data_IF_614240758435
#
_entry.id   IF_614240758435
#
_cell.length_a   1.000
_cell.length_b   1.000
_cell.length_c   1.000
_cell.angle_alpha   90.00
_cell.angle_beta   90.00
_cell.angle_gamma   90.00
#
_symmetry.space_group_name_H-M   'P 1'
#
loop_
_entity.id
_entity.type
_entity.pdbx_description
1 polymer ?
#
# COMPACT_ATOMS: atom_id res chain seq x y z
N UNK A 1 -35.04 -2.90 0.93
CA UNK A 1 -34.24 -2.09 -0.19
C UNK A 1 -33.58 -0.80 0.15
N UNK A 2 -32.26 -0.94 -0.62
CA UNK A 2 -31.24 0.14 -0.19
C UNK A 2 -32.13 1.77 -0.49
N UNK A 3 -31.56 2.85 0.02
CA UNK A 3 -31.26 4.51 -0.45
C UNK A 3 -31.41 4.39 -1.90
N UNK A 4 -29.94 3.74 -2.28
CA UNK A 4 -29.63 4.16 -3.53
C UNK A 4 -29.42 2.70 -4.46
N UNK A 5 -29.24 2.53 -5.32
CA UNK A 5 -28.38 1.64 -5.95
C UNK A 5 -27.39 1.21 -6.38
N UNK A 6 -26.75 0.05 -5.92
CA UNK A 6 -25.27 0.07 -5.78
C UNK A 6 -24.49 -1.03 -7.12
N UNK A 7 -23.95 -0.57 -7.60
CA UNK A 7 -23.26 -1.15 -8.71
C UNK A 7 -21.90 -1.58 -8.41
N UNK A 8 -21.64 -2.84 -8.33
CA UNK A 8 -20.14 -2.86 -7.92
C UNK A 8 -19.19 -3.50 -9.51
N UNK A 9 -18.22 -2.88 -9.65
CA UNK A 9 -17.62 -3.12 -11.05
C UNK A 9 -15.94 -3.46 -11.05
N UNK A 10 -15.55 -4.78 -12.00
CA UNK A 10 -13.94 -4.71 -11.89
C UNK A 10 -13.79 -4.91 -13.23
N UNK A 11 -12.25 -5.09 -13.65
CA UNK A 11 -11.76 -5.58 -14.64
C UNK A 11 -11.16 -6.97 -14.32
N UNK A 12 -10.71 -7.85 -15.37
CA UNK A 12 -9.85 -8.89 -15.02
C UNK A 12 -9.32 -9.74 -16.03
N UNK A 13 -8.36 -10.33 -16.03
CA UNK A 13 -7.41 -10.99 -17.04
C UNK A 13 -7.37 -12.37 -16.32
N UNK A 14 -7.69 -13.80 -16.67
CA UNK A 14 -7.31 -14.95 -16.60
C UNK A 14 -7.47 -14.94 -14.77
N UNK A 15 -8.71 -14.96 -14.81
CA UNK A 15 -9.04 -15.14 -13.05
C UNK A 15 -10.02 -16.13 -12.32
N UNK A 16 -10.11 -16.78 -13.34
CA UNK A 16 -11.24 -18.03 -12.85
C UNK A 16 -11.24 -18.51 -11.85
N UNK A 17 -10.05 -18.65 -10.80
CA UNK A 17 -10.08 -19.19 -9.41
C UNK A 17 -10.47 -18.02 -8.93
N UNK A 18 -10.97 -16.72 -8.94
CA UNK A 18 -11.48 -16.21 -7.91
C UNK A 18 -12.57 -15.35 -7.89
N UNK A 19 -13.62 -16.08 -9.79
CA UNK A 19 -14.85 -15.40 -9.89
C UNK A 19 -15.69 -15.77 -8.84
N UNK A 20 -15.94 -16.96 -8.65
CA UNK A 20 -17.41 -17.33 -7.36
C UNK A 20 -17.05 -16.85 -6.35
N UNK A 21 -15.96 -17.22 -5.45
CA UNK A 21 -15.87 -16.44 -4.10
C UNK A 21 -15.73 -14.95 -3.95
N UNK A 22 -15.35 -14.10 -5.22
CA UNK A 22 -15.23 -12.55 -5.51
C UNK A 22 -17.07 -12.16 -5.44
N UNK A 23 -17.94 -12.97 -6.93
CA UNK A 23 -19.14 -12.59 -6.79
C UNK A 23 -20.27 -13.28 -5.72
N UNK A 24 -19.55 -13.79 -4.63
CA UNK A 24 -20.37 -14.30 -3.25
C UNK A 24 -20.57 -12.91 -2.44
N UNK A 25 -18.60 -12.51 -2.40
CA UNK A 25 -18.50 -11.21 -1.46
C UNK A 25 -19.17 -10.32 -2.17
N UNK A 26 -20.02 -9.57 -3.04
CA UNK A 26 -20.45 -8.52 -3.63
C UNK A 26 -21.75 -8.53 -4.12
N UNK A 27 -22.55 -9.96 -3.74
CA UNK A 27 -23.70 -10.46 -3.96
C UNK A 27 -25.33 -9.32 -3.25
N UNK A 28 -24.15 -8.48 -1.77
CA UNK A 28 -24.97 -7.08 -1.63
C UNK A 28 -25.53 -6.26 -2.77
N UNK A 29 -24.60 -5.96 -3.70
CA UNK A 29 -24.75 -5.49 -4.86
C UNK A 29 -26.48 -5.80 -5.48
N UNK A 30 -27.05 -3.99 -6.07
CA UNK A 30 -28.13 -4.65 -6.81
C UNK A 30 -27.79 -4.91 -8.27
N UNK A 31 -26.28 -4.47 -8.78
CA UNK A 31 -25.61 -4.91 -9.29
C UNK A 31 -24.35 -5.57 -10.10
N UNK A 32 -23.70 -5.98 -10.54
CA UNK A 32 -22.43 -6.26 -10.94
C UNK A 32 -21.79 -6.58 -12.04
N UNK A 33 -21.05 -5.63 -12.56
CA UNK A 33 -20.29 -5.46 -13.73
C UNK A 33 -18.91 -6.13 -14.10
N UNK A 34 -18.44 -6.76 -15.01
CA UNK A 34 -17.10 -7.04 -15.11
C UNK A 34 -16.96 -7.27 -16.77
N UNK A 35 -15.71 -6.42 -16.94
CA UNK A 35 -15.29 -6.43 -17.78
C UNK A 35 -14.14 -6.91 -18.18
N UNK A 36 -14.15 -8.19 -18.77
CA UNK A 36 -13.18 -9.33 -18.89
C UNK A 36 -12.46 -8.67 -20.01
N UNK A 37 -10.75 -8.56 -19.86
CA UNK A 37 -9.73 -8.06 -21.11
C UNK A 37 -9.33 -9.01 -22.18
N UNK A 38 -10.23 -10.30 -22.41
CA UNK A 38 -9.55 -11.07 -23.01
C UNK A 38 -8.89 -12.22 -22.39
N UNK A 39 -9.27 -12.91 -21.77
CA UNK A 39 -9.23 -13.73 -20.75
C UNK A 39 -9.14 -14.93 -21.53
N UNK A 40 -8.21 -16.43 -21.45
CA UNK A 40 -8.19 -17.59 -22.20
C UNK A 40 -7.93 -18.58 -21.40
N UNK A 41 -8.81 -18.38 -19.96
CA UNK A 41 -8.57 -19.72 -18.83
C UNK A 41 -9.71 -19.72 -18.57
N UNK A 42 -10.97 -19.66 -19.18
CA UNK A 42 -12.21 -19.69 -19.15
C UNK A 42 -13.01 -18.74 -17.57
N UNK A 43 -12.15 -17.58 -17.65
CA UNK A 43 -13.30 -16.89 -16.56
C UNK A 43 -13.84 -15.85 -17.62
N UNK A 44 -14.55 -15.44 -18.67
CA UNK A 44 -15.36 -14.98 -19.16
C UNK A 44 -16.53 -16.00 -18.84
N UNK A 45 -16.16 -17.21 -19.58
CA UNK A 45 -17.28 -18.26 -19.81
C UNK A 45 -17.77 -18.15 -18.53
N UNK A 46 -17.30 -18.59 -17.01
CA UNK A 46 -17.69 -18.82 -16.01
C UNK A 46 -18.41 -16.93 -15.33
N UNK A 47 -17.46 -16.27 -15.73
CA UNK A 47 -18.62 -14.84 -15.03
C UNK A 47 -20.44 -15.09 -15.97
N UNK A 48 -20.13 -15.20 -17.30
CA UNK A 48 -21.55 -15.02 -18.31
C UNK A 48 -22.69 -16.05 -18.01
N UNK A 49 -21.86 -17.37 -16.78
CA UNK A 49 -22.73 -18.36 -16.30
C UNK A 49 -23.27 -18.23 -15.27
N UNK A 50 -23.00 -17.30 -14.20
CA UNK A 50 -22.77 -16.38 -13.39
C UNK A 50 -23.99 -15.50 -12.87
N UNK A 51 -24.50 -14.91 -14.31
CA UNK A 51 -25.61 -14.34 -14.63
C UNK A 51 -25.67 -12.43 -14.51
N UNK A 52 -24.38 -12.34 -14.11
CA UNK A 52 -23.86 -11.07 -13.64
C UNK A 52 -23.60 -10.35 -15.67
N UNK A 53 -23.50 -8.66 -15.61
CA UNK A 53 -23.51 -7.86 -16.50
C UNK A 53 -21.88 -8.27 -16.87
N UNK A 54 -21.55 -9.05 -18.00
CA UNK A 54 -20.27 -9.43 -18.26
C UNK A 54 -19.93 -8.59 -20.13
N UNK A 55 -18.78 -8.15 -20.22
CA UNK A 55 -18.36 -8.20 -21.41
C UNK A 55 -17.00 -8.65 -21.74
N UNK A 56 -16.63 -8.95 -23.17
CA UNK A 56 -15.26 -9.22 -23.07
C UNK A 56 -14.76 -7.98 -24.46
N UNK A 57 -13.52 -7.69 -24.07
CA UNK A 57 -13.20 -6.29 -24.81
C UNK A 57 -11.27 -6.07 -24.61
N UNK A 58 -10.93 -6.59 -25.86
CA UNK A 58 -9.25 -6.81 -25.39
C UNK A 58 -8.96 -5.23 -25.76
N UNK A 59 -7.74 -4.47 -24.48
CA UNK A 59 -7.30 -3.11 -24.50
C UNK A 59 -6.06 -3.39 -25.52
N UNK A 60 -5.86 -2.26 -26.89
CA UNK A 60 -4.69 -2.45 -27.51
C UNK A 60 -4.55 -0.83 -27.72
N UNK A 61 -3.12 -0.33 -27.62
CA UNK A 61 -2.41 -1.14 -26.61
C UNK A 61 -3.09 -1.06 -24.99
N UNK A 62 -2.22 -2.07 -23.75
CA UNK A 62 -2.68 -1.72 -22.80
C UNK A 62 -2.61 -0.73 -22.02
N UNK A 63 -3.42 0.02 -21.42
CA UNK A 63 -3.66 0.73 -19.31
C UNK A 63 -4.77 0.26 -18.88
N UNK A 64 -4.17 0.55 -17.77
CA UNK A 64 -5.04 0.28 -16.60
C UNK A 64 -6.68 1.49 -16.92
N UNK A 65 -6.22 2.91 -16.38
CA UNK A 65 -7.68 3.53 -16.97
C UNK A 65 -8.03 3.59 -17.55
N UNK A 66 -8.14 3.13 -18.72
CA UNK A 66 -9.19 2.23 -20.62
C UNK A 66 -9.40 1.44 -20.38
N UNK A 67 -9.21 0.23 -19.31
CA UNK A 67 -10.02 -1.20 -19.02
C UNK A 67 -10.97 -0.56 -18.18
N UNK A 68 -10.75 0.16 -17.04
CA UNK A 68 -11.80 0.93 -15.87
C UNK A 68 -12.33 1.67 -16.43
N UNK A 69 -12.38 2.54 -17.10
CA UNK A 69 -13.24 3.47 -17.73
C UNK A 69 -14.20 2.45 -19.34
N UNK A 70 -13.62 1.76 -19.52
CA UNK A 70 -14.54 0.87 -20.19
C UNK A 70 -15.54 0.05 -19.85
N UNK A 71 -15.03 -0.19 -18.79
CA UNK A 71 -15.94 -1.45 -17.94
C UNK A 71 -17.29 -0.27 -17.02
N UNK A 72 -16.98 0.67 -16.63
CA UNK A 72 -17.69 1.93 -16.20
C UNK A 72 -19.36 1.70 -17.19
N UNK A 73 -18.74 1.56 -19.02
CA UNK A 73 -19.87 1.72 -19.34
C UNK A 73 -20.58 0.49 -19.50
N UNK A 74 -20.34 -0.37 -18.41
CA UNK A 74 -21.53 -1.79 -18.34
C UNK A 74 -22.87 -0.99 -17.27
N UNK A 75 -22.37 -0.06 -16.60
CA UNK A 75 -22.83 0.17 -15.31
C UNK A 75 -24.13 0.96 -15.57
N UNK A 76 -25.49 0.10 -14.94
CA UNK A 76 -26.29 0.54 -15.19
C UNK A 76 -26.91 1.85 -15.07
N UNK A 77 -27.53 2.93 -15.55
CA UNK A 77 -27.74 4.23 -15.67
C UNK A 77 -28.75 4.82 -14.21
N UNK A 78 -29.22 3.73 -13.97
CA UNK A 78 -30.07 4.31 -12.37
C UNK A 78 -29.28 3.63 -11.00
N UNK A 79 -27.95 3.34 -11.33
CA UNK A 79 -27.00 3.22 -10.04
C UNK A 79 -26.87 4.56 -9.61
N UNK A 80 -26.62 4.46 -8.47
CA UNK A 80 -26.59 5.65 -7.37
C UNK A 80 -24.97 5.55 -6.81
N UNK A 81 -24.71 4.37 -6.46
CA UNK A 81 -23.33 4.30 -6.19
C UNK A 81 -22.49 3.25 -6.92
N UNK A 82 -21.20 3.48 -7.38
CA UNK A 82 -20.27 2.52 -8.18
C UNK A 82 -19.06 2.65 -7.64
N UNK A 83 -18.76 0.93 -6.87
CA UNK A 83 -17.36 0.77 -6.10
C UNK A 83 -16.95 -0.07 -7.53
N UNK A 84 -15.51 0.21 -7.36
CA UNK A 84 -14.29 -0.81 -8.13
C UNK A 84 -13.83 -0.99 -7.39
N UNK A 85 -13.59 -2.77 -7.67
CA UNK A 85 -12.73 -4.06 -7.08
C UNK A 85 -12.04 -4.49 -8.34
N UNK A 86 -10.95 -5.50 -7.46
CA UNK A 86 -10.66 -6.56 -8.13
C UNK A 86 -10.62 -7.90 -7.79
N UNK A 87 -10.99 -8.56 -8.64
CA UNK A 87 -11.46 -10.25 -8.41
C UNK A 87 -11.06 -10.95 -7.44
N UNK A 88 -9.64 -10.64 -6.26
CA UNK A 88 -8.73 -11.03 -5.75
C UNK A 88 -9.52 -10.16 -4.15
N UNK A 89 -10.03 -9.08 -4.44
CA UNK A 89 -10.61 -8.60 -3.15
C UNK A 89 -11.99 -8.68 -3.03
N UNK A 90 -12.28 -9.24 -1.42
CA UNK A 90 -13.47 -9.35 -0.66
C UNK A 90 -14.02 -8.41 0.15
N UNK A 91 -15.06 -8.19 0.01
CA UNK A 91 -15.57 -7.45 1.42
C UNK A 91 -16.42 -8.52 2.29
N UNK A 92 -15.88 -7.59 3.85
CA UNK A 92 -16.86 -8.30 4.83
C UNK A 92 -18.54 -8.40 4.20
N UNK A 93 -19.25 -9.47 5.03
CA UNK A 93 -20.59 -9.59 5.15
C UNK A 93 -21.48 -8.10 5.82
N UNK A 94 -22.41 -7.36 5.30
CA UNK A 94 -23.05 -6.32 5.89
C UNK A 94 -22.56 -4.92 5.33
N UNK A 95 -21.71 -5.39 4.45
CA UNK A 95 -20.61 -3.68 3.44
C UNK A 95 -22.07 -3.25 2.78
N UNK A 96 -23.33 -3.33 2.07
CA UNK A 96 -24.05 -2.59 1.64
C UNK A 96 -25.14 -1.79 2.64
N UNK A 97 -25.15 -2.15 3.33
CA UNK A 97 -26.10 -1.49 5.14
C UNK A 97 -25.35 -0.60 5.49
N UNK A 98 -23.87 -0.08 5.30
CA UNK A 98 -23.03 0.86 5.82
C UNK A 98 -22.98 2.13 4.97
N UNK A 99 -22.82 1.81 3.36
CA UNK A 99 -23.00 2.40 2.34
C UNK A 99 -24.41 3.27 2.45
N UNK A 100 -25.61 2.26 2.61
CA UNK A 100 -27.07 3.21 2.53
C UNK A 100 -26.72 4.03 4.35
N UNK A 101 -26.30 3.81 5.31
CA UNK A 101 -25.82 4.28 6.40
C UNK A 101 -24.96 5.70 6.38
N UNK A 102 -23.85 5.93 5.69
CA UNK A 102 -23.27 6.82 5.58
C UNK A 102 -23.28 7.79 3.90
N UNK A 103 -24.06 7.07 3.52
CA UNK A 103 -23.71 7.37 1.66
C UNK A 103 -25.12 8.67 2.16
N UNK A 104 -24.99 10.09 1.61
CA UNK A 104 -25.73 11.19 1.35
C UNK A 104 -25.99 11.71 0.00
N UNK A 105 -26.92 12.60 -0.41
CA UNK A 105 -27.23 12.87 -1.66
C UNK A 105 -26.04 13.95 -2.17
N UNK A 106 -25.26 14.49 -1.82
CA UNK A 106 -24.21 15.07 -1.52
C UNK A 106 -22.96 14.56 -1.67
N UNK A 107 -22.86 13.10 -1.53
CA UNK A 107 -21.91 12.31 -1.24
C UNK A 107 -21.26 12.08 -2.42
N UNK A 108 -19.81 12.34 -2.84
CA UNK A 108 -19.68 12.16 -4.29
C UNK A 108 -18.44 10.88 -4.38
N UNK A 109 -17.84 10.24 -3.52
CA UNK A 109 -16.77 9.80 -3.07
C UNK A 109 -16.88 9.40 -1.76
N UNK A 110 -16.61 7.95 -1.60
CA UNK A 110 -16.58 7.24 -0.50
C UNK A 110 -14.97 6.49 0.05
N UNK A 111 -14.63 7.22 1.43
CA UNK A 111 -13.10 5.91 1.60
C UNK A 111 -13.58 4.85 2.52
N UNK A 112 -12.98 3.87 2.46
CA UNK A 112 -13.42 2.76 3.34
C UNK A 112 -11.84 1.85 4.01
N UNK A 113 -12.25 1.08 4.80
CA UNK A 113 -10.77 0.34 5.12
C UNK A 113 -10.58 -0.56 4.03
N UNK A 114 -9.41 -0.74 3.64
CA UNK A 114 -8.55 -1.81 2.87
C UNK A 114 -7.30 -2.78 3.56
N UNK A 115 -7.11 -3.81 3.66
CA UNK A 115 -6.36 -4.96 3.89
C UNK A 115 -5.82 -5.44 2.72
N UNK A 116 -4.67 -4.81 2.51
CA UNK A 116 -3.55 -5.10 1.02
C UNK A 116 -3.02 -6.57 1.21
N UNK A 117 -2.73 -6.97 2.47
CA UNK A 117 -2.39 -8.14 2.63
C UNK A 117 -2.32 -8.86 3.87
N UNK A 118 -2.05 -9.89 4.30
CA UNK A 118 -2.49 -10.77 5.45
C UNK A 118 -0.85 -11.25 5.48
N UNK A 119 -0.76 -11.14 7.16
CA UNK A 119 0.62 -11.94 7.81
C UNK A 119 0.41 -13.47 7.77
N UNK A 120 1.77 -14.18 7.67
CA UNK A 120 1.91 -15.45 7.67
C UNK A 120 0.90 -16.18 8.65
N UNK A 121 0.21 -15.65 9.45
CA UNK A 121 -0.34 -15.88 11.32
C UNK A 121 -1.89 -15.65 11.40
N UNK A 122 -2.08 -15.00 9.55
CA UNK A 122 -3.42 -14.34 9.34
C UNK A 122 -4.08 -13.79 9.94
N UNK A 123 -3.00 -12.43 10.61
CA UNK A 123 -3.27 -11.37 11.01
C UNK A 123 -3.19 -9.97 10.30
N UNK A 124 -3.46 -9.21 9.73
CA UNK A 124 -3.77 -7.86 9.03
C UNK A 124 -1.92 -7.61 8.86
N UNK A 125 -1.81 -7.47 7.50
CA UNK A 125 -0.51 -6.89 7.11
C UNK A 125 -0.84 -5.36 7.02
N UNK A 126 -0.86 -5.03 5.90
CA UNK A 126 -0.81 -3.40 5.43
C UNK A 126 -2.07 -3.01 4.95
N UNK A 127 -2.39 -2.09 6.02
CA UNK A 127 -3.77 -1.35 5.90
C UNK A 127 -3.50 -0.28 5.51
N UNK A 128 -4.70 0.35 5.39
CA UNK A 128 -5.25 1.76 4.11
C UNK A 128 -6.66 2.45 3.87
N UNK A 129 -6.62 3.38 3.66
CA UNK A 129 -8.19 3.70 3.53
C UNK A 129 -7.82 3.87 2.16
N UNK A 130 -9.25 2.73 0.96
CA UNK A 130 -9.29 2.71 -0.39
C UNK A 130 -10.45 3.57 -0.78
N UNK A 131 -10.35 4.35 -1.82
CA UNK A 131 -11.06 5.43 -2.28
C UNK A 131 -11.95 5.47 -3.34
N UNK A 132 -12.09 3.84 -4.16
CA UNK A 132 -12.95 3.82 -4.96
C UNK A 132 -14.16 3.43 -4.94
N UNK A 133 -14.79 3.78 -4.16
CA UNK A 133 -16.36 4.30 -4.18
C UNK A 133 -16.57 5.36 -4.61
N UNK A 134 -17.86 5.91 -5.64
CA UNK A 134 -17.98 6.98 -6.35
C UNK A 134 -19.61 7.16 -6.87
N UNK A 135 -20.11 8.62 -6.71
CA UNK A 135 -21.52 8.73 -7.84
C UNK A 135 -20.92 7.88 -8.85
N UNK A 136 -22.09 7.74 -9.88
CA UNK A 136 -22.38 7.22 -11.05
C UNK A 136 -21.96 8.94 -11.75
N UNK A 137 -21.33 8.16 -12.80
CA UNK A 137 -21.68 9.56 -14.25
C UNK A 137 -20.38 10.24 -13.97
N UNK A 138 -19.75 11.02 -12.55
CA UNK A 138 -18.86 12.02 -12.21
C UNK A 138 -17.61 11.61 -11.77
N UNK A 139 -17.03 10.54 -12.59
CA UNK A 139 -16.06 10.12 -12.68
C UNK A 139 -15.17 9.60 -13.59
N UNK A 140 -13.83 9.65 -13.74
CA UNK A 140 -13.28 8.50 -14.78
C UNK A 140 -12.34 8.20 -14.22
N UNK A 141 -11.31 7.57 -14.77
CA UNK A 141 -10.14 6.74 -14.19
C UNK A 141 -8.75 7.51 -15.13
N UNK A 142 -8.22 7.83 -14.50
CA UNK A 142 -7.01 8.29 -15.16
C UNK A 142 -5.64 7.50 -15.00
N UNK A 143 -4.72 8.24 -15.77
CA UNK A 143 -3.42 7.11 -15.45
C UNK A 143 -3.44 6.03 -16.29
N UNK A 144 -1.94 5.65 -17.00
CA UNK A 144 -1.62 3.84 -17.75
C UNK A 144 -1.56 2.58 -16.29
N UNK A 145 -1.02 3.07 -14.89
CA UNK A 145 -0.87 2.46 -13.82
C UNK A 145 -0.74 3.21 -12.79
N UNK A 146 -1.37 3.08 -11.82
CA UNK A 146 -1.84 3.47 -10.25
C UNK A 146 -3.03 4.43 -10.30
N UNK A 147 -3.77 3.76 -11.28
CA UNK A 147 -4.66 4.73 -11.21
C UNK A 147 -6.00 5.14 -10.57
N UNK A 148 -6.44 6.64 -10.80
CA UNK A 148 -6.97 7.24 -9.44
C UNK A 148 -8.34 7.30 -10.65
N UNK A 149 -9.24 7.82 -9.28
CA UNK A 149 -10.74 8.49 -9.96
C UNK A 149 -10.61 9.95 -9.60
N UNK A 150 -10.64 10.90 -11.14
CA UNK A 150 -10.81 11.92 -11.22
C UNK A 150 -11.80 12.52 -11.13
N UNK A 151 -12.33 13.62 -10.51
CA UNK A 151 -14.14 13.92 -10.36
C UNK A 151 -14.21 14.91 -11.18
N UNK A 152 -15.21 14.42 -12.23
CA UNK A 152 -15.58 15.68 -13.61
C UNK A 152 -16.55 16.11 -13.52
N UNK A 153 -17.35 16.06 -11.93
CA UNK A 153 -18.53 16.72 -11.57
C UNK A 153 -18.85 18.46 -11.73
N UNK A 154 -19.55 18.80 -11.95
CA UNK A 154 -19.96 20.54 -11.49
C UNK A 154 -19.80 20.97 -9.84
N UNK A 155 -20.58 19.66 -9.02
CA UNK A 155 -20.78 20.09 -7.68
C UNK A 155 -19.52 19.92 -7.16
N UNK A 156 -19.48 20.52 -5.99
CA UNK A 156 -17.95 20.40 -5.04
C UNK A 156 -17.78 18.85 -4.70
N UNK A 157 -16.57 18.43 -4.64
CA UNK A 157 -16.36 16.89 -4.07
C UNK A 157 -16.18 16.62 -2.60
N UNK A 158 -17.62 16.19 -2.07
CA UNK A 158 -17.89 15.58 -0.73
C UNK A 158 -17.31 14.10 -0.77
N UNK A 159 -16.23 14.12 -0.12
CA UNK A 159 -15.74 12.76 0.58
C UNK A 159 -16.33 12.45 1.56
N UNK A 160 -16.68 11.23 1.24
CA UNK A 160 -17.17 10.47 3.04
C UNK A 160 -16.52 9.29 3.76
N UNK A 161 -15.97 9.30 5.01
CA UNK A 161 -15.60 7.58 5.38
C UNK A 161 -16.77 7.06 5.45
N UNK A 162 -16.82 5.62 5.66
CA UNK A 162 -17.48 4.68 5.45
C UNK A 162 -16.92 3.73 6.71
N UNK A 163 -17.26 3.84 7.80
CA UNK A 163 -16.82 3.38 8.78
C UNK A 163 -17.64 1.95 9.22
N UNK A 164 -16.13 0.71 9.25
CA UNK A 164 -17.07 -0.32 9.25
C UNK A 164 -16.94 -1.59 8.05
N UNK A 165 -16.52 -0.72 7.07
CA UNK A 165 -16.28 -1.02 5.63
C UNK A 165 -15.19 -2.27 5.69
N UNK A 166 -15.01 -3.18 5.33
CA UNK A 166 -13.87 -4.10 5.17
C UNK A 166 -13.90 -4.77 3.82
N UNK A 167 -12.48 -4.03 2.90
CA UNK A 167 -12.13 -4.67 1.83
C UNK A 167 -10.95 -5.56 2.10
N UNK A 168 -11.06 -6.92 1.85
CA UNK A 168 -9.49 -7.65 1.93
C UNK A 168 -9.15 -8.09 0.91
N UNK A 169 -7.52 -7.93 0.32
CA UNK A 169 -7.15 -8.49 -0.73
C UNK A 169 -6.00 -9.55 -0.27
N UNK A 170 -6.93 -10.71 -1.13
CA UNK A 170 -5.93 -12.29 -1.55
C UNK A 170 -5.14 -12.45 -2.64
N UNK A 171 -4.08 -11.70 -2.83
CA UNK A 171 -3.58 -11.66 -4.63
C UNK A 171 -2.84 -12.92 -4.37
N UNK A 172 -2.74 -13.06 -6.25
CA UNK A 172 -2.04 -13.90 -6.61
C UNK A 172 -0.34 -13.58 -6.36
N UNK A 173 0.64 -14.24 -5.63
CA UNK A 173 2.02 -13.80 -5.98
C UNK A 173 2.54 -14.45 -7.26
N UNK A 174 1.96 -15.16 -7.85
CA UNK A 174 2.70 -15.89 -9.42
C UNK A 174 2.29 -14.88 -10.21
N UNK A 175 1.84 -13.81 -10.40
CA UNK A 175 1.91 -13.14 -11.50
C UNK A 175 2.48 -11.83 -11.52
N UNK A 176 3.77 -11.35 -12.72
CA UNK A 176 4.55 -10.90 -13.09
C UNK A 176 3.92 -9.77 -13.11
N UNK A 177 4.81 -8.97 -12.04
CA UNK A 177 4.42 -7.53 -12.36
C UNK A 177 5.60 -6.60 -13.28
N UNK A 178 5.87 -7.13 -14.06
CA UNK A 178 7.28 -6.46 -15.08
C UNK A 178 6.30 -5.33 -16.17
N UNK A 179 4.64 -5.22 -16.13
CA UNK A 179 4.59 -4.32 -17.19
C UNK A 179 4.21 -2.63 -16.47
N UNK A 180 4.61 -2.79 -15.51
CA UNK A 180 4.14 -0.95 -14.80
C UNK A 180 5.38 -0.21 -15.02
N UNK A 181 6.81 -0.80 -15.25
CA UNK A 181 7.47 -0.10 -15.54
C UNK A 181 7.27 0.88 -16.83
N UNK A 182 7.01 0.33 -17.69
CA UNK A 182 6.54 1.10 -19.10
C UNK A 182 5.63 1.73 -19.21
N UNK A 183 4.50 1.53 -18.00
CA UNK A 183 3.52 2.51 -17.99
C UNK A 183 3.45 3.33 -16.94
N UNK A 184 4.62 3.43 -15.77
CA UNK A 184 4.65 5.04 -15.39
C UNK A 184 5.78 5.74 -16.05
N UNK A 185 6.22 5.33 -16.80
CA UNK A 185 6.84 6.04 -17.22
C UNK A 185 6.37 6.83 -18.81
N UNK A 186 5.16 6.02 -18.94
CA UNK A 186 4.41 6.92 -19.86
C UNK A 186 3.66 7.69 -19.68
N UNK A 187 2.98 7.37 -17.89
CA UNK A 187 2.62 8.73 -17.29
C UNK A 187 2.76 9.40 -16.85
N UNK A 188 4.22 9.57 -16.28
CA UNK A 188 5.23 10.91 -16.57
C UNK A 188 5.12 11.72 -17.59
N UNK A 189 5.67 10.98 -18.56
CA UNK A 189 5.59 11.49 -19.97
C UNK A 189 4.32 12.33 -20.75
N UNK A 190 3.07 11.79 -20.10
CA UNK A 190 1.82 12.32 -20.17
C UNK A 190 1.51 13.47 -19.66
N UNK A 191 1.69 13.53 -18.16
CA UNK A 191 1.71 14.23 -16.92
C UNK A 191 2.71 14.35 -15.90
N UNK A 192 3.94 15.44 -16.86
CA UNK A 192 4.77 15.78 -16.28
C UNK A 192 4.92 16.34 -14.73
N UNK A 193 4.01 17.05 -14.75
CA UNK A 193 3.73 17.92 -13.50
C UNK A 193 2.52 17.05 -12.37
N UNK A 194 2.58 15.91 -12.72
CA UNK A 194 1.84 14.93 -11.65
C UNK A 194 3.22 14.48 -10.59
N UNK A 195 3.10 15.13 -9.35
CA UNK A 195 4.03 14.97 -8.35
C UNK A 195 3.75 13.10 -7.82
N UNK A 196 2.61 12.27 -7.27
CA UNK A 196 2.39 10.75 -7.14
C UNK A 196 2.87 10.20 -7.65
N UNK A 197 2.59 10.50 -9.36
CA UNK A 197 3.58 9.17 -10.43
C UNK A 197 5.02 9.92 -10.64
N UNK A 198 5.31 10.60 -10.28
CA UNK A 198 6.96 11.00 -10.65
C UNK A 198 7.47 10.20 -8.99
N UNK A 199 6.91 10.05 -7.89
CA UNK A 199 7.30 9.49 -7.01
C UNK A 199 7.13 7.77 -7.22
N UNK A 200 5.84 7.42 -7.47
CA UNK A 200 5.99 6.02 -8.08
C UNK A 200 6.86 5.70 -9.21
N UNK A 201 7.15 6.61 -10.44
CA UNK A 201 8.35 5.93 -11.15
C UNK A 201 9.84 5.90 -10.58
N UNK A 202 10.16 6.90 -9.43
CA UNK A 202 11.59 7.16 -8.70
C UNK A 202 11.43 5.58 -7.74
N UNK A 203 10.17 5.27 -7.31
CA UNK A 203 9.95 3.70 -6.38
C UNK A 203 10.22 2.84 -7.23
N UNK A 204 9.58 2.83 -8.54
CA UNK A 204 9.80 1.66 -9.66
C UNK A 204 10.93 1.40 -10.21
N UNK A 205 11.99 2.38 -10.42
CA UNK A 205 13.40 2.60 -10.65
C UNK A 205 14.19 1.80 -9.61
N UNK A 206 13.92 1.83 -8.25
CA UNK A 206 14.67 1.74 -7.23
C UNK A 206 14.61 0.30 -7.15
N UNK A 207 13.21 -0.65 -7.56
CA UNK A 207 13.03 -1.71 -7.51
C UNK A 207 13.99 -2.50 -8.41
N UNK A 208 13.69 -2.08 -10.02
CA UNK A 208 14.57 -2.26 -10.84
C UNK A 208 15.97 -1.99 -10.77
N UNK A 209 16.96 -1.47 -9.54
CA UNK A 209 17.99 -1.40 -9.21
C UNK A 209 18.40 0.02 -10.13
N UNK A 210 17.95 0.65 -11.08
CA UNK A 210 18.06 1.70 -12.02
C UNK A 210 18.50 2.84 -10.77
N UNK A 211 19.53 2.48 -10.56
CA UNK A 211 19.75 3.87 -8.92
C UNK A 211 19.84 5.07 -9.48
N UNK A 212 20.70 5.76 -10.32
CA UNK A 212 21.02 6.54 -11.10
C UNK A 212 19.34 7.63 -11.52
N UNK A 213 19.09 6.87 -12.29
CA UNK A 213 17.37 6.99 -12.83
C UNK A 213 16.45 7.41 -11.22
N UNK A 214 16.15 6.34 -10.61
CA UNK A 214 15.61 6.75 -8.99
C UNK A 214 16.16 7.67 -8.41
N UNK A 215 17.38 8.05 -8.52
CA UNK A 215 17.52 9.54 -7.59
C UNK A 215 17.30 10.45 -8.18
N UNK A 216 17.33 10.99 -9.83
CA UNK A 216 17.29 11.86 -10.43
C UNK A 216 15.67 11.98 -10.53
N UNK A 217 14.85 11.03 -10.39
CA UNK A 217 13.18 10.94 -10.38
C UNK A 217 12.94 11.60 -9.27
N UNK A 218 13.27 11.03 -8.12
CA UNK A 218 12.96 11.35 -6.83
C UNK A 218 13.31 12.64 -6.59
N UNK A 219 14.59 12.99 -6.76
CA UNK A 219 15.25 14.36 -6.50
C UNK A 219 14.16 15.72 -7.19
N UNK A 220 13.84 15.42 -8.30
CA UNK A 220 12.87 16.25 -9.21
C UNK A 220 11.71 16.26 -8.29
N UNK A 221 10.98 15.07 -8.07
CA UNK A 221 9.44 14.88 -7.31
C UNK A 221 9.50 15.84 -5.94
N UNK A 222 10.88 15.72 -5.51
CA UNK A 222 10.65 16.76 -3.92
C UNK A 222 10.53 17.95 -4.25
N UNK A 223 11.19 18.45 -5.97
CA UNK A 223 11.52 20.13 -6.33
C UNK A 223 10.00 20.73 -6.84
N UNK A 224 8.94 19.17 -7.02
CA UNK A 224 7.85 19.63 -7.54
C UNK A 224 6.88 20.47 -6.52
N UNK A 225 6.17 21.68 -7.03
CA UNK A 225 5.17 22.42 -5.95
C UNK A 225 4.35 21.68 -5.58
N UNK A 226 3.69 20.95 -6.05
CA UNK A 226 2.81 19.68 -5.31
C UNK A 226 2.95 18.74 -4.74
N UNK A 227 4.56 18.70 -4.91
CA UNK A 227 4.88 17.78 -3.73
C UNK A 227 4.95 17.85 -2.15
N UNK A 228 3.71 17.96 -1.72
CA UNK A 228 3.61 18.71 -0.48
C UNK A 228 3.19 17.70 0.40
N UNK A 229 2.99 16.80 0.17
CA UNK A 229 2.61 15.55 1.37
C UNK A 229 3.71 15.09 1.66
N UNK A 230 3.98 15.55 3.11
CA UNK A 230 5.32 14.95 4.02
C UNK A 230 5.08 13.63 3.87
N UNK A 231 4.87 12.66 3.85
CA UNK A 231 4.64 10.81 4.21
C UNK A 231 5.58 10.94 2.63
N UNK A 232 5.10 10.82 1.67
CA UNK A 232 5.49 10.60 0.46
C UNK A 232 7.04 11.39 0.33
N UNK A 233 6.92 12.61 0.28
CA UNK A 233 8.09 13.12 0.19
C UNK A 233 9.16 12.58 1.12
N UNK A 234 9.41 11.99 2.54
CA UNK A 234 9.65 11.42 3.32
C UNK A 234 10.15 9.93 2.70
N UNK A 235 9.39 9.28 2.03
CA UNK A 235 9.26 8.13 1.35
C UNK A 235 10.58 8.18 0.44
N UNK A 236 10.29 9.04 -0.95
CA UNK A 236 11.36 9.42 -1.52
C UNK A 236 12.48 9.59 -0.82
N UNK A 237 12.82 10.33 -0.30
CA UNK A 237 14.05 10.86 0.61
C UNK A 237 14.64 9.17 1.06
N UNK A 238 13.92 8.48 1.45
CA UNK A 238 14.36 6.92 2.20
C UNK A 238 14.80 6.26 0.97
N UNK A 239 13.76 6.35 0.00
CA UNK A 239 14.50 5.65 -1.38
C UNK A 239 15.96 5.95 -1.93
N UNK A 240 16.05 7.28 -2.34
CA UNK A 240 17.17 7.99 -2.44
C UNK A 240 17.99 7.58 -1.41
N UNK A 241 18.30 7.16 -0.25
CA UNK A 241 19.09 7.01 0.52
C UNK A 241 19.49 5.32 0.11
N UNK A 242 18.32 4.63 0.20
CA UNK A 242 18.83 3.35 -0.72
C UNK A 242 19.31 2.75 -1.92
N UNK A 243 18.93 4.01 -2.43
CA UNK A 243 19.51 3.64 -3.86
C UNK A 243 21.35 4.45 -3.57
N UNK A 244 21.44 5.46 -2.91
CA UNK A 244 22.99 5.56 -2.23
C UNK A 244 23.63 4.52 -1.52
N UNK A 245 22.83 4.16 -0.66
CA UNK A 245 23.40 2.71 0.04
C UNK A 245 23.68 1.80 -1.04
N UNK A 246 23.44 1.64 -1.99
CA UNK A 246 23.42 0.21 -3.25
C UNK A 246 25.04 0.54 -4.29
N UNK A 247 24.88 2.22 -4.09
CA UNK A 247 26.10 2.58 -4.74
C UNK A 247 27.27 3.01 -4.05
N UNK A 248 26.87 2.47 -2.89
CA UNK A 248 28.51 2.21 -1.54
C UNK A 248 28.71 3.86 -1.24
N UNK A 249 27.43 5.11 -1.55
CA UNK A 249 27.28 6.27 -0.86
C UNK A 249 26.90 6.15 0.58
N UNK A 250 27.40 5.85 1.50
CA UNK A 250 26.90 5.62 2.69
C UNK A 250 26.57 6.85 3.52
N UNK A 251 27.72 7.98 3.27
CA UNK A 251 27.58 9.35 3.97
C UNK A 251 26.43 10.02 3.20
N UNK A 252 26.29 10.19 2.15
CA UNK A 252 25.19 11.04 1.62
C UNK A 252 23.56 10.31 1.73
N UNK A 253 23.80 8.90 1.46
CA UNK A 253 22.88 7.95 2.38
C UNK A 253 21.87 8.46 3.77
N UNK A 254 23.15 8.88 4.46
CA UNK A 254 23.20 9.06 5.73
C UNK A 254 22.14 10.77 6.03
N UNK A 255 23.15 11.35 5.22
CA UNK A 255 21.70 13.14 4.65
C UNK A 255 20.80 12.81 4.38
N UNK A 256 20.38 12.15 3.37
CA UNK A 256 18.80 11.96 3.25
C UNK A 256 18.04 11.19 4.22
N UNK A 257 18.53 10.30 5.07
CA UNK A 257 17.56 9.67 6.16
C UNK A 257 17.54 11.12 7.46
N UNK A 258 18.68 11.82 7.25
CA UNK A 258 18.39 13.20 8.37
C UNK A 258 17.28 13.84 7.71
N UNK A 259 16.97 14.33 6.55
CA UNK A 259 16.46 15.15 5.67
C UNK A 259 14.81 14.55 5.84
N UNK A 260 14.66 12.98 5.60
CA UNK A 260 13.64 12.05 6.01
C UNK A 260 12.96 12.41 7.54
N UNK A 261 13.95 12.13 8.38
CA UNK A 261 13.51 12.71 9.64
C UNK A 261 13.14 13.95 9.62
N UNK A 262 14.34 15.05 9.12
CA UNK A 262 13.20 16.08 9.65
C UNK A 262 12.08 16.42 8.39
N UNK A 263 11.82 16.26 7.38
CA UNK A 263 10.27 16.32 6.54
C UNK A 263 9.53 15.49 7.22
N UNK A 264 9.57 14.32 7.82
CA UNK A 264 8.60 13.67 8.58
C UNK A 264 8.76 13.29 9.99
N UNK A 265 8.56 13.88 10.73
CA UNK A 265 8.99 13.09 12.20
C UNK A 265 8.08 12.22 13.01
N UNK A 266 7.10 12.51 12.61
CA UNK A 266 5.92 11.90 12.89
C UNK A 266 5.97 9.85 12.55
N UNK A 267 6.95 9.98 11.60
CA UNK A 267 7.09 8.72 10.64
C UNK A 267 8.02 7.60 11.52
N UNK A 268 7.97 6.44 11.83
CA UNK A 268 8.93 5.39 12.15
C UNK A 268 9.81 5.03 11.41
N UNK A 269 9.46 4.76 10.23
CA UNK A 269 10.14 4.14 9.21
C UNK A 269 11.47 4.84 9.01
N UNK A 270 11.64 6.17 8.67
CA UNK A 270 13.23 6.93 8.63
C UNK A 270 13.88 6.56 10.04
N UNK A 271 13.45 6.87 10.82
CA UNK A 271 14.02 6.57 11.81
C UNK A 271 14.66 4.74 12.23
N UNK A 272 13.65 4.07 11.78
CA UNK A 272 14.27 2.75 11.78
C UNK A 272 15.49 2.64 10.77
N UNK A 273 15.52 3.01 9.57
CA UNK A 273 16.58 3.09 8.53
C UNK A 273 18.16 3.40 8.89
N UNK A 274 17.74 4.67 9.47
CA UNK A 274 18.77 5.47 10.40
C UNK A 274 19.45 4.16 11.16
N UNK A 275 18.24 4.06 11.90
CA UNK A 275 19.53 2.86 13.14
C UNK A 275 19.81 1.53 11.91
N UNK A 276 19.18 1.14 10.93
CA UNK A 276 19.76 0.08 10.24
C UNK A 276 21.29 0.40 10.09
N UNK A 277 21.20 1.94 9.21
CA UNK A 277 22.97 2.08 9.01
C UNK A 277 23.63 2.04 9.79
N UNK A 278 22.87 2.62 10.83
CA UNK A 278 24.25 2.96 12.30
C UNK A 278 24.48 1.28 12.73
N UNK A 279 23.39 0.37 12.99
CA UNK A 279 23.94 -1.07 13.05
C UNK A 279 25.24 -1.67 11.60
N UNK A 280 24.73 -1.22 10.64
CA UNK A 280 26.02 -1.86 9.49
C UNK A 280 27.44 -0.84 10.14
N UNK A 281 27.30 0.27 10.31
CA UNK A 281 28.41 0.63 11.45
C UNK A 281 29.28 -0.07 12.09
N UNK A 282 28.27 -0.57 13.13
CA UNK A 282 28.44 -0.59 14.69
C UNK A 282 28.74 0.11 15.25
N UNK A 283 28.11 1.40 14.97
CA UNK A 283 27.58 2.46 15.75
C UNK A 283 26.43 2.32 16.96
N UNK A 284 27.17 1.05 17.78
CA UNK A 284 25.52 0.91 18.86
C UNK A 284 25.13 2.12 19.29
N UNK A 285 25.54 3.32 20.08
CA UNK A 285 24.36 4.37 19.94
C UNK A 285 23.58 4.91 19.25
N UNK A 286 24.33 5.21 17.97
CA UNK A 286 23.61 5.93 16.58
C UNK A 286 22.47 4.77 16.80
N UNK A 287 22.17 3.52 17.27
CA UNK A 287 21.61 2.51 16.73
C UNK A 287 20.50 2.51 17.94
N UNK A 288 20.78 2.70 19.63
CA UNK A 288 20.33 3.34 20.49
C UNK A 288 19.15 3.95 20.05
N UNK A 289 20.08 5.36 19.94
CA UNK A 289 19.32 6.33 19.72
C UNK A 289 18.56 6.49 18.71
N UNK A 290 18.70 6.10 17.63
CA UNK A 290 17.27 6.09 16.36
C UNK A 290 16.53 5.31 16.94
N UNK A 291 16.71 3.65 17.42
CA UNK A 291 15.53 2.87 17.66
C UNK A 291 14.71 3.64 19.04
N UNK A 292 15.29 4.16 19.74
CA UNK A 292 14.60 5.52 20.96
C UNK A 292 13.78 5.91 20.55
N UNK A 293 14.33 6.92 19.53
CA UNK A 293 13.17 7.97 18.42
C UNK A 293 12.30 7.04 18.04
N UNK A 294 12.55 6.05 17.11
CA UNK A 294 11.65 5.68 16.70
C UNK A 294 10.18 5.07 17.57
N UNK A 295 10.51 4.27 18.81
CA UNK A 295 9.98 3.98 19.61
C UNK A 295 8.58 5.37 20.27
N UNK A 296 9.01 6.35 20.17
CA UNK A 296 8.56 7.86 20.70
C UNK A 296 7.55 7.60 19.72
N UNK A 297 7.13 7.48 18.40
CA UNK A 297 5.90 7.45 17.47
C UNK A 297 5.31 6.16 17.74
N UNK A 298 4.50 6.16 18.60
CA UNK A 298 3.54 5.10 18.91
C UNK A 298 1.93 5.01 18.09
N UNK A 299 1.50 6.05 17.61
CA UNK A 299 0.83 5.93 16.59
C UNK A 299 1.15 4.94 15.10
N UNK A 300 0.50 4.08 14.80
CA UNK A 300 0.92 3.22 12.97
C UNK A 300 0.06 4.33 12.26
N UNK A 301 0.68 4.98 11.44
CA UNK A 301 -0.50 5.46 10.09
C UNK A 301 -0.55 4.77 9.25
N UNK A 302 -1.76 4.54 9.01
CA UNK A 302 -2.98 3.88 8.38
C UNK A 302 -2.47 4.47 6.73
N UNK A 303 -1.42 4.60 6.09
CA UNK A 303 -1.22 5.63 4.68
C UNK A 303 -0.56 4.52 3.98
N UNK A 304 -0.55 4.50 2.76
CA UNK A 304 -0.01 3.35 1.84
C UNK A 304 1.65 3.60 1.49
N UNK A 305 2.19 4.63 2.43
CA UNK A 305 3.74 4.90 2.72
C UNK A 305 4.21 3.94 3.94
N UNK A 306 3.42 3.77 4.86
CA UNK A 306 3.65 2.95 6.02
C UNK A 306 4.42 1.41 5.48
N UNK A 307 5.81 1.06 5.77
CA UNK A 307 6.37 -0.32 5.85
C UNK A 307 5.99 -0.73 7.53
N UNK A 308 6.24 -2.03 7.03
CA UNK A 308 5.52 -2.97 8.48
C UNK A 308 6.72 -3.45 8.85
N UNK A 309 8.46 -3.12 8.49
CA UNK A 309 9.41 -3.59 8.96
C UNK A 309 9.32 -2.51 10.11
N UNK A 310 8.68 -1.73 10.44
CA UNK A 310 9.41 -0.26 11.84
C UNK A 310 8.70 -0.69 12.46
N UNK A 311 7.57 -1.69 12.65
CA UNK A 311 6.27 -2.00 13.58
C UNK A 311 6.17 -3.40 14.40
N UNK A 312 7.42 -4.14 13.70
CA UNK A 312 7.22 -5.67 13.94
C UNK A 312 8.80 -5.72 15.19
N UNK A 313 9.02 -6.73 15.11
CA UNK A 313 10.26 -7.00 16.38
C UNK A 313 11.56 -6.32 16.12
N UNK A 314 12.05 -5.97 14.77
CA UNK A 314 12.68 -5.52 14.16
C UNK A 314 13.66 -4.14 14.92
N UNK A 315 13.04 -3.18 15.24
CA UNK A 315 13.10 -2.11 16.95
C UNK A 315 14.18 -2.33 17.82
N UNK A 316 12.95 -3.70 18.76
CA UNK A 316 13.67 -4.15 19.71
C UNK A 316 15.17 -5.21 19.18
N UNK A 317 15.22 -6.15 18.77
CA UNK A 317 15.66 -6.83 18.02
C UNK A 317 17.06 -6.07 18.04
N UNK A 318 17.18 -4.48 17.34
CA UNK A 318 18.74 -4.09 17.07
C UNK A 318 18.83 -2.98 18.54
N UNK A 319 17.93 -2.99 19.12
CA UNK A 319 18.27 -2.40 20.97
C UNK A 319 18.88 -3.28 21.43
N UNK A 320 18.57 -4.53 21.83
CA UNK A 320 18.98 -5.86 22.05
C UNK A 320 19.99 -5.71 21.67
N UNK A 321 20.70 -6.12 20.24
CA UNK A 321 21.75 -6.44 19.78
C UNK A 321 22.52 -4.99 20.90
N UNK A 322 22.33 -4.02 20.05
CA UNK A 322 23.12 -2.83 20.56
C UNK A 322 23.49 -2.45 22.06
N UNK A 323 22.37 -2.62 22.95
CA UNK A 323 22.36 -2.65 24.25
C UNK A 323 23.72 -3.87 24.76
N UNK A 324 23.78 -5.13 24.44
CA UNK A 324 24.37 -5.81 24.60
C UNK A 324 25.86 -5.56 24.35
N UNK A 325 26.31 -5.16 22.95
CA UNK A 325 27.79 -4.56 22.78
C UNK A 325 27.87 -3.18 23.26
N UNK A 326 27.07 -2.49 24.15
CA UNK A 326 27.64 -1.34 25.06
C UNK A 326 27.24 -1.62 26.33
N UNK A 327 27.56 -2.83 26.77
CA UNK A 327 27.45 -3.79 28.21
C UNK A 327 26.07 -3.60 29.03
N UNK A 328 24.90 -2.98 28.14
CA UNK A 328 24.01 -3.05 29.22
C UNK A 328 22.93 -4.01 29.31
N UNK A 329 23.56 -4.91 29.57
CA UNK A 329 22.69 -5.93 30.03
C UNK A 329 21.32 -6.45 29.82
N UNK A 330 20.81 -5.58 31.43
CA UNK A 330 19.46 -5.56 32.29
C UNK A 330 18.74 -4.59 30.28
N UNK A 331 18.97 -4.17 30.25
CA UNK A 331 18.16 -3.31 28.94
C UNK A 331 18.22 -4.11 27.46
N UNK A 332 19.39 -5.14 27.44
CA UNK A 332 19.42 -6.26 26.28
C UNK A 332 18.31 -6.79 26.67
N UNK A 333 18.26 -7.43 27.93
CA UNK A 333 17.51 -8.87 28.17
C UNK A 333 15.68 -8.36 27.72
N UNK A 334 15.61 -6.84 28.39
CA UNK A 334 14.05 -6.44 27.93
C UNK A 334 13.65 -6.48 26.73
N UNK A 335 14.66 -6.18 25.65
CA UNK A 335 14.75 -5.68 24.82
C UNK A 335 14.42 -7.09 23.60
N UNK A 336 15.33 -7.98 23.96
CA UNK A 336 15.48 -9.19 23.84
C UNK A 336 13.88 -10.38 23.67
N UNK A 337 13.38 -10.00 24.88
CA UNK A 337 11.95 -10.22 25.71
C UNK A 337 11.71 -9.87 24.59
N UNK A 338 11.04 -8.32 23.97
CA UNK A 338 10.52 -7.37 23.13
C UNK A 338 10.16 -8.51 22.01
N UNK A 339 11.39 -8.19 21.61
CA UNK A 339 11.43 -8.76 19.98
C UNK A 339 10.95 -10.16 19.77
N UNK A 340 11.10 -11.33 20.72
CA UNK A 340 10.92 -12.53 20.65
C UNK A 340 9.09 -12.74 20.93
N UNK A 341 8.86 -11.75 21.76
CA UNK A 341 7.03 -11.58 22.17
C UNK A 341 6.36 -11.10 20.82
N UNK A 342 6.59 -10.56 19.90
CA UNK A 342 6.60 -9.76 18.45
C UNK A 342 6.56 -11.01 17.33
N UNK A 343 7.00 -11.76 17.85
CA UNK A 343 8.01 -12.89 16.71
C UNK A 343 8.01 -13.85 17.26
N UNK A 344 7.39 -15.08 18.18
CA UNK A 344 7.80 -16.29 18.85
C UNK A 344 7.86 -17.16 18.16
N UNK A 345 7.82 -17.04 16.69
CA UNK A 345 8.10 -18.13 16.24
C UNK A 345 9.72 -17.80 15.28
N UNK A 346 10.18 -17.10 15.55
CA UNK A 346 11.73 -16.42 14.59
C UNK A 346 12.79 -17.23 15.66
N UNK A 347 13.47 -18.17 15.07
CA UNK A 347 14.51 -19.23 15.82
C UNK A 347 15.66 -18.61 16.47
N UNK A 348 16.13 -17.36 15.57
CA UNK A 348 17.05 -16.63 15.47
C UNK A 348 16.78 -15.34 16.90
N UNK A 349 15.45 -15.06 16.91
CA UNK A 349 15.15 -13.95 17.77
C UNK A 349 15.09 -15.38 19.99
N UNK A 350 14.80 -16.27 19.16
CA UNK A 350 15.18 -17.31 20.45
C UNK A 350 16.28 -17.78 20.77
N UNK A 351 17.11 -17.80 19.87
CA UNK A 351 18.33 -17.97 20.43
C UNK A 351 18.98 -16.69 21.28
N UNK A 352 19.09 -15.45 20.20
CA UNK A 352 19.56 -14.31 20.75
C UNK A 352 19.06 -14.21 22.32
N UNK A 353 17.69 -13.98 22.54
CA UNK A 353 17.31 -13.86 23.67
C UNK A 353 18.08 -14.99 25.15
N UNK A 354 17.95 -16.23 24.37
CA UNK A 354 18.28 -17.20 25.42
C UNK A 354 20.50 -17.11 25.52
N UNK A 355 21.27 -16.57 24.70
CA UNK A 355 22.11 -16.27 24.78
C UNK A 355 22.49 -14.98 25.98
N UNK A 356 21.55 -13.38 25.82
CA UNK A 356 21.29 -12.94 26.50
C UNK A 356 21.34 -13.08 27.64
N UNK A 357 20.29 -14.02 28.30
CA UNK A 357 19.86 -14.71 29.57
C UNK A 357 20.60 -15.32 30.24
N UNK A 358 21.69 -16.09 29.46
CA UNK A 358 22.81 -16.99 30.03
C UNK A 358 23.47 -15.86 30.66
N UNK A 359 23.99 -14.81 29.99
CA UNK A 359 25.26 -13.97 30.05
C UNK A 359 25.01 -13.09 31.50
N UNK A 360 23.58 -12.60 31.48
CA UNK A 360 22.83 -11.58 32.45
C UNK A 360 22.67 -12.15 33.91
N UNK A 361 22.61 -13.68 33.46
CA UNK A 361 22.50 -14.60 35.06
C UNK A 361 24.63 -14.70 35.66
N UNK A 362 24.94 -14.34 34.76
CA UNK A 362 26.04 -15.04 35.55
C UNK A 362 27.02 -13.26 36.09
N UNK A 363 26.90 -12.36 35.09
CA UNK A 363 26.77 -10.76 35.92
C UNK A 363 26.10 -10.40 37.40
#
# INVERSE_FOLDING_TARGET
MGKYKICVYAICKDEIKFVDRWIESMSEADYICVLDTGSTDGTYERLKESGIITKQKIIKPWRFDVARNESMKLIPTDTGICICTDLDELFEPGWRKLFDMYWTDNTKQASYRYTWNFNPDGSEGHVFYSEKAHSYGEFCWTHPVHEVLSYTGSEPLIKRVVPGVQLNHYADETKPRSQYLPLLEMSVREAPDDDRNMHYLGREYMFYRQWDKCIETLERHLNMPRAVWKDERCASMRFISRALMAKGDEKEAFNWLLKAIAEAPHLREPYMEAANLMYKQKNWYGVIFFCEQALKVTEKNLSYICEPFAWGSRVYDLLAIAYYQTKNYEKSLENARKAYEKEPGDIRLKENLSLIEKLYKND
#
